data_IF_126116207148
#
_entry.id   IF_126116207148
#
_cell.length_a   1.000
_cell.length_b   1.000
_cell.length_c   1.000
_cell.angle_alpha   90.00
_cell.angle_beta   90.00
_cell.angle_gamma   90.00
#
_symmetry.space_group_name_H-M   'P 1'
#
loop_
_entity.id
_entity.type
_entity.pdbx_description
1 polymer ?
#
# COMPACT_ATOMS: atom_id res chain seq x y z
N UNK A 1 -3.61 -9.82 6.05
CA UNK A 1 -3.61 -8.44 6.72
C UNK A 1 -3.02 -7.44 5.62
N UNK A 2 -3.17 -6.12 5.70
CA UNK A 2 -3.01 -5.52 4.70
C UNK A 2 -1.30 -4.85 4.95
N UNK A 3 -0.43 -4.90 4.18
CA UNK A 3 0.87 -4.97 4.31
C UNK A 3 1.15 -3.35 4.15
N UNK A 4 1.29 -2.17 5.33
CA UNK A 4 1.09 -1.23 5.10
C UNK A 4 3.16 -0.53 5.38
N UNK A 5 3.64 0.32 4.39
CA UNK A 5 5.02 0.69 4.72
C UNK A 5 5.03 2.12 4.63
N UNK A 6 5.89 2.75 5.08
CA UNK A 6 6.00 4.20 5.28
C UNK A 6 7.03 4.25 4.35
N UNK A 7 7.26 5.40 3.54
CA UNK A 7 8.49 6.24 2.62
C UNK A 7 8.77 7.31 3.36
N UNK A 8 9.43 7.78 4.11
CA UNK A 8 9.84 9.38 4.28
C UNK A 8 10.57 9.71 3.15
N UNK A 9 9.94 10.98 2.48
CA UNK A 9 10.66 11.42 1.25
C UNK A 9 10.80 13.20 1.65
N UNK A 10 12.13 13.37 1.76
CA UNK A 10 12.32 14.83 1.65
C UNK A 10 13.37 15.31 0.26
N UNK A 11 13.25 16.30 0.11
CA UNK A 11 13.44 17.56 -1.48
C UNK A 11 13.52 18.74 -0.92
N UNK A 12 14.71 19.14 -1.47
CA UNK A 12 14.70 20.67 -1.13
C UNK A 12 13.98 21.34 -2.62
N UNK A 13 14.27 22.85 -2.70
CA UNK A 13 13.40 23.25 -3.51
C UNK A 13 13.80 23.85 -5.17
N UNK A 14 15.02 23.07 -4.76
CA UNK A 14 15.67 22.39 -6.41
C UNK A 14 14.49 21.06 -7.00
N UNK A 15 14.44 20.48 -5.96
CA UNK A 15 13.59 19.11 -6.39
C UNK A 15 14.62 18.18 -6.30
N UNK A 16 16.16 18.40 -5.25
CA UNK A 16 17.27 17.36 -4.96
C UNK A 16 16.81 16.30 -3.81
N UNK A 17 16.63 15.04 -3.67
CA UNK A 17 16.18 13.97 -2.62
C UNK A 17 17.32 14.37 -1.89
N UNK A 18 17.05 13.99 -0.69
CA UNK A 18 18.25 13.60 0.74
C UNK A 18 17.55 12.79 1.57
N UNK A 19 17.87 11.00 1.25
CA UNK A 19 17.57 10.12 1.76
C UNK A 19 17.77 10.11 3.53
N UNK A 20 19.20 10.44 4.13
CA UNK A 20 19.29 10.47 5.44
C UNK A 20 18.22 11.68 6.00
N UNK A 21 18.13 12.74 5.02
CA UNK A 21 17.64 13.73 5.91
C UNK A 21 15.81 13.49 6.05
N UNK A 22 15.23 12.82 5.26
CA UNK A 22 14.07 12.20 5.52
C UNK A 22 13.52 11.16 6.28
N UNK A 23 14.92 10.56 7.03
CA UNK A 23 14.73 9.53 7.77
C UNK A 23 14.90 10.21 9.32
N UNK A 24 15.87 10.91 9.27
CA UNK A 24 16.20 12.20 10.68
C UNK A 24 15.09 13.09 11.36
N UNK A 25 14.37 13.72 9.87
CA UNK A 25 13.13 14.20 10.23
C UNK A 25 12.02 13.38 10.60
N UNK A 26 11.74 12.14 10.18
CA UNK A 26 10.68 11.34 10.44
C UNK A 26 10.89 11.27 11.79
N UNK A 27 12.15 10.47 12.30
CA UNK A 27 12.49 10.16 13.42
C UNK A 27 12.22 11.49 14.41
N UNK A 28 12.16 12.42 14.20
CA UNK A 28 12.17 13.62 15.05
C UNK A 28 10.79 13.74 14.94
N UNK A 29 10.03 13.43 14.58
CA UNK A 29 8.59 13.87 14.11
C UNK A 29 7.53 12.91 15.01
N UNK A 30 8.57 11.52 15.41
CA UNK A 30 8.20 10.24 15.89
C UNK A 30 8.17 10.77 17.74
N UNK A 31 9.72 11.53 18.21
CA UNK A 31 10.12 11.00 18.88
C UNK A 31 10.19 12.72 19.78
N UNK A 32 10.05 13.37 18.90
CA UNK A 32 9.93 14.92 19.59
C UNK A 32 8.70 15.98 19.73
N UNK A 33 8.23 16.90 20.32
CA UNK A 33 7.25 17.46 20.12
C UNK A 33 8.04 18.95 19.01
N UNK A 34 6.74 19.06 18.11
CA UNK A 34 6.79 19.66 16.97
C UNK A 34 5.90 20.92 17.14
N UNK A 35 6.76 21.84 16.85
CA UNK A 35 5.54 23.17 16.68
C UNK A 35 5.64 23.82 15.46
N UNK A 36 4.02 24.04 14.97
CA UNK A 36 3.80 24.12 13.48
C UNK A 36 3.92 25.70 13.77
N UNK A 37 4.47 26.15 12.89
CA UNK A 37 4.93 27.64 12.54
C UNK A 37 3.78 28.51 11.39
N UNK A 38 3.12 27.60 10.51
CA UNK A 38 2.24 28.50 9.94
C UNK A 38 1.78 26.97 9.04
N UNK A 39 1.01 27.47 7.91
CA UNK A 39 0.62 26.95 7.18
C UNK A 39 0.54 27.45 5.61
N UNK A 40 1.00 26.76 4.59
CA UNK A 40 1.63 27.14 3.38
C UNK A 40 0.00 27.10 2.10
N UNK A 41 0.54 28.13 1.93
CA UNK A 41 -0.89 28.64 0.58
C UNK A 41 -1.29 27.65 -0.48
N UNK A 42 -2.15 27.83 -0.77
CA UNK A 42 -2.77 26.20 -1.98
C UNK A 42 -1.89 26.22 -3.09
N UNK A 43 -1.58 27.35 -3.82
CA UNK A 43 -0.48 27.51 -4.63
C UNK A 43 0.74 26.57 -4.57
N UNK A 44 1.24 26.99 -3.41
CA UNK A 44 3.02 26.39 -3.56
C UNK A 44 2.66 24.98 -2.65
N UNK A 45 1.35 25.00 -2.04
CA UNK A 45 1.38 23.31 -1.65
C UNK A 45 0.82 22.32 -2.88
N UNK A 46 0.36 22.55 -4.06
CA UNK A 46 0.19 21.70 -5.04
C UNK A 46 1.52 21.48 -5.90
N UNK A 47 2.33 22.82 -5.81
CA UNK A 47 3.62 22.42 -6.37
C UNK A 47 4.46 21.83 -5.83
N UNK A 48 4.60 21.76 -4.19
CA UNK A 48 5.43 21.17 -3.37
C UNK A 48 5.09 19.36 -3.21
N UNK A 49 3.61 19.60 -3.49
CA UNK A 49 3.02 17.67 -3.18
C UNK A 49 3.48 17.10 -4.84
N UNK A 50 3.94 18.19 -6.05
CA UNK A 50 3.91 17.41 -7.30
C UNK A 50 5.57 17.09 -7.06
N UNK A 51 6.19 18.28 -6.59
CA UNK A 51 7.73 17.34 -6.44
C UNK A 51 7.84 16.45 -5.64
N UNK A 52 7.61 16.53 -4.20
CA UNK A 52 7.15 15.20 -3.46
C UNK A 52 6.85 13.85 -3.78
N UNK A 53 5.85 13.64 -4.50
CA UNK A 53 5.35 12.77 -5.22
C UNK A 53 6.09 12.22 -6.17
N UNK A 54 6.91 12.93 -7.16
CA UNK A 54 7.91 12.59 -8.10
C UNK A 54 9.25 11.83 -7.43
N UNK A 55 9.84 12.52 -6.11
CA UNK A 55 10.43 12.18 -5.32
C UNK A 55 10.58 10.53 -4.76
N UNK A 56 9.08 10.46 -4.68
CA UNK A 56 8.59 9.23 -3.93
C UNK A 56 8.15 7.98 -4.17
N UNK A 57 7.84 8.33 -6.03
CA UNK A 57 7.68 7.52 -7.18
C UNK A 57 9.25 6.96 -7.34
N UNK A 58 10.23 7.48 -7.61
CA UNK A 58 11.25 7.53 -7.67
C UNK A 58 11.94 6.18 -6.41
N UNK A 59 11.82 7.06 -5.25
CA UNK A 59 12.58 6.22 -4.62
C UNK A 59 11.37 4.77 -3.98
N UNK A 60 10.49 4.34 -4.11
CA UNK A 60 9.45 3.69 -3.62
C UNK A 60 9.53 2.86 -4.33
N UNK A 61 9.83 2.81 -5.57
CA UNK A 61 10.49 1.77 -6.48
C UNK A 61 10.91 0.59 -6.01
N UNK A 62 11.55 0.15 -5.08
CA UNK A 62 12.13 -0.80 -4.32
C UNK A 62 11.03 -1.57 -3.69
N UNK A 63 10.33 -0.13 -2.88
CA UNK A 63 9.45 -0.74 -1.66
C UNK A 63 8.15 -1.35 -2.74
N UNK A 64 7.55 -0.68 -3.66
CA UNK A 64 6.57 -1.52 -4.26
C UNK A 64 6.76 -2.57 -4.88
N UNK A 65 8.19 -3.05 -5.40
CA UNK A 65 8.45 -4.40 -6.57
C UNK A 65 8.86 -5.19 -5.40
N UNK A 66 9.07 -5.22 -3.92
CA UNK A 66 9.16 -5.84 -2.72
C UNK A 66 8.08 -6.87 -1.82
N UNK A 67 6.95 -5.48 -2.50
CA UNK A 67 5.34 -5.11 -2.17
C UNK A 67 4.82 -6.39 -3.27
N UNK A 68 5.14 -6.15 -4.09
CA UNK A 68 4.16 -6.71 -5.30
C UNK A 68 5.18 -8.26 -5.62
N UNK A 69 6.01 -8.72 -5.70
CA UNK A 69 6.67 -9.80 -5.28
C UNK A 69 6.66 -10.45 -4.21
N UNK A 70 6.63 -10.13 -3.02
CA UNK A 70 6.29 -10.44 -1.51
C UNK A 70 4.73 -11.13 -1.99
N UNK A 71 3.65 -10.35 -2.51
CA UNK A 71 2.19 -10.68 -2.65
C UNK A 71 2.18 -11.73 -4.00
N UNK A 72 2.56 -12.05 -4.86
CA UNK A 72 2.84 -12.76 -6.24
C UNK A 72 3.45 -13.89 -5.59
N UNK A 73 4.43 -14.09 -4.79
CA UNK A 73 4.63 -15.10 -4.36
C UNK A 73 3.57 -15.93 -2.98
N UNK A 74 3.22 -15.31 -2.22
CA UNK A 74 2.34 -15.54 -1.48
C UNK A 74 1.29 -16.32 -2.46
N UNK A 75 -0.06 -15.54 -3.37
CA UNK A 75 -0.32 -16.30 -3.92
C UNK A 75 -0.17 -17.22 -4.83
N UNK A 76 0.75 -17.35 -5.23
CA UNK A 76 1.50 -18.60 -5.65
C UNK A 76 1.29 -20.02 -5.22
N UNK A 77 2.01 -19.48 -3.56
CA UNK A 77 1.57 -21.02 -2.50
C UNK A 77 0.30 -21.29 -2.17
N UNK A 78 -0.30 -19.99 -1.83
CA UNK A 78 -1.96 -20.52 -1.84
C UNK A 78 -2.28 -21.29 -2.56
N UNK A 79 -2.06 -21.12 -4.16
CA UNK A 79 -2.50 -21.81 -5.14
C UNK A 79 -1.86 -23.09 -5.10
N UNK A 80 -0.60 -23.39 -4.81
CA UNK A 80 -0.42 -25.16 -5.10
C UNK A 80 -0.78 -25.88 -3.62
N UNK A 81 -1.08 -25.39 -2.36
CA UNK A 81 -2.00 -24.97 -1.31
C UNK A 81 -3.26 -26.16 -1.87
N UNK A 82 -3.91 -24.88 -2.48
CA UNK A 82 -5.43 -25.14 -2.99
C UNK A 82 -5.21 -26.70 -4.21
N UNK A 83 -4.19 -26.54 -4.98
CA UNK A 83 -4.20 -27.33 -6.15
C UNK A 83 -4.08 -29.17 -5.31
N UNK A 84 -3.06 -29.04 -4.62
CA UNK A 84 -2.46 -30.01 -3.70
C UNK A 84 -3.69 -30.48 -2.60
N UNK A 85 -4.18 -29.73 -2.12
CA UNK A 85 -5.72 -30.07 -1.50
C UNK A 85 -6.99 -30.36 -2.30
N UNK A 86 -7.10 -30.08 -2.96
CA UNK A 86 -7.75 -30.25 -4.04
C UNK A 86 -7.55 -32.01 -4.51
N UNK A 87 -6.38 -32.17 -4.90
CA UNK A 87 -5.95 -33.40 -5.66
C UNK A 87 -6.11 -34.38 -4.29
N UNK A 88 -6.10 -33.95 -3.13
CA UNK A 88 -5.48 -35.16 -2.26
C UNK A 88 -7.00 -35.32 -1.83
N UNK A 89 -8.03 -34.16 -1.68
CA UNK A 89 -9.81 -35.45 -1.54
C UNK A 89 -10.33 -35.36 -2.68
N UNK A 90 -9.94 -35.30 -4.09
CA UNK A 90 -10.97 -35.61 -5.45
C UNK A 90 -10.34 -37.41 -5.09
N UNK A 91 -8.80 -37.59 -4.61
CA UNK A 91 -8.51 -39.07 -4.56
C UNK A 91 -9.68 -39.89 -3.39
N UNK A 92 -9.31 -39.04 -1.89
CA UNK A 92 -10.23 -39.56 -1.10
C UNK A 92 -11.83 -39.80 -1.67
N UNK A 93 -12.53 -39.14 -2.18
CA UNK A 93 -13.74 -39.29 -2.44
C UNK A 93 -13.73 -40.13 -3.20
N UNK A 94 -12.64 -40.32 -4.53
CA UNK A 94 -12.52 -41.65 -5.14
C UNK A 94 -12.54 -43.20 -4.84
N UNK A 95 -12.35 -43.11 -3.46
CA UNK A 95 -12.31 -44.60 -2.77
C UNK A 95 -13.64 -44.91 -2.09
N UNK A 96 -14.38 -44.55 -1.72
CA UNK A 96 -15.64 -44.48 -0.42
C UNK A 96 -16.59 -44.27 -0.96
N UNK A 97 -17.86 -45.34 -1.04
CA UNK A 97 -18.98 -44.67 -0.86
C UNK A 97 -19.42 -45.43 -2.77
N UNK A 98 -21.06 -45.24 -3.00
CA UNK A 98 -21.85 -45.49 -3.65
C UNK A 98 -21.34 -44.50 -5.13
N UNK A 99 -21.53 -45.20 -6.29
CA UNK A 99 -21.03 -44.45 -7.71
C UNK A 99 -21.75 -42.76 -7.86
N UNK A 100 -23.16 -42.78 -7.47
CA UNK A 100 -23.70 -41.10 -7.51
C UNK A 100 -23.37 -40.57 -6.73
N UNK A 101 -23.00 -40.56 -5.03
CA UNK A 101 -22.67 -40.30 -3.86
C UNK A 101 -21.48 -39.71 -4.36
N UNK A 102 -20.13 -40.44 -5.05
CA UNK A 102 -19.07 -40.27 -5.29
C UNK A 102 -19.02 -38.21 -6.33
N UNK A 103 -20.08 -38.79 -7.33
CA UNK A 103 -19.68 -37.90 -8.51
C UNK A 103 -20.48 -36.89 -8.01
N UNK A 104 -21.95 -36.64 -7.06
CA UNK A 104 -21.94 -35.68 -6.34
C UNK A 104 -21.31 -34.67 -5.89
N UNK A 105 -20.33 -35.47 -5.11
CA UNK A 105 -19.13 -35.29 -3.90
C UNK A 105 -17.89 -34.51 -5.02
N UNK A 106 -17.93 -34.96 -6.27
CA UNK A 106 -16.52 -34.49 -6.81
C UNK A 106 -17.30 -33.25 -7.13
N UNK A 107 -18.31 -32.87 -7.89
CA UNK A 107 -18.50 -31.68 -8.85
C UNK A 107 -18.78 -30.52 -7.42
N UNK A 108 -19.06 -31.24 -6.10
CA UNK A 108 -19.22 -29.87 -5.34
C UNK A 108 -17.69 -29.58 -4.96
N UNK A 109 -16.52 -30.58 -5.09
CA UNK A 109 -15.67 -30.04 -4.43
C UNK A 109 -14.90 -29.31 -6.09
N UNK A 110 -15.00 -29.84 -7.18
CA UNK A 110 -14.85 -29.13 -7.97
C UNK A 110 -15.32 -27.37 -8.20
N UNK A 111 -16.25 -27.14 -8.03
CA UNK A 111 -16.90 -25.76 -7.87
C UNK A 111 -16.09 -25.31 -6.69
N UNK A 112 -15.65 -25.68 -6.12
CA UNK A 112 -15.44 -25.27 -4.68
C UNK A 112 -13.98 -24.92 -4.61
N UNK A 113 -13.36 -25.76 -5.66
CA UNK A 113 -11.42 -25.29 -5.94
C UNK A 113 -11.99 -24.27 -7.00
N UNK A 114 -12.73 -24.03 -7.95
CA UNK A 114 -12.83 -23.17 -8.83
C UNK A 114 -13.15 -21.80 -8.82
N UNK A 115 -13.93 -21.50 -7.49
CA UNK A 115 -14.34 -20.87 -6.76
C UNK A 115 -13.19 -20.16 -5.96
N UNK A 116 -11.87 -21.03 -5.53
CA UNK A 116 -11.06 -21.07 -4.89
C UNK A 116 -10.10 -20.10 -5.63
N UNK A 117 -9.97 -20.66 -6.82
CA UNK A 117 -8.76 -20.12 -8.28
C UNK A 117 -9.30 -19.29 -8.16
N UNK A 118 -10.85 -18.55 -8.84
CA UNK A 118 -11.41 -17.42 -9.34
C UNK A 118 -10.62 -16.23 -8.15
N UNK A 119 -11.06 -16.64 -6.81
CA UNK A 119 -10.65 -15.49 -5.89
C UNK A 119 -9.12 -15.47 -5.32
N UNK A 120 -8.48 -15.80 -5.94
CA UNK A 120 -6.80 -15.95 -6.06
C UNK A 120 -6.59 -15.15 -7.40
N UNK A 121 -7.23 -15.67 -8.39
CA UNK A 121 -6.84 -14.90 -9.53
C UNK A 121 -7.52 -13.28 -9.53
N UNK A 122 -8.73 -13.46 -8.55
CA UNK A 122 -8.85 -11.59 -8.47
C UNK A 122 -8.18 -10.99 -7.58
N UNK A 123 -7.53 -11.27 -7.02
CA UNK A 123 -6.74 -10.94 -5.67
C UNK A 123 -4.75 -10.38 -6.74
N UNK A 124 -4.60 -11.15 -7.30
CA UNK A 124 -3.54 -11.05 -8.30
C UNK A 124 -3.80 -9.73 -9.06
N UNK A 125 -4.93 -9.28 -9.05
CA UNK A 125 -4.93 -7.81 -10.23
C UNK A 125 -4.60 -7.06 -8.88
N UNK A 126 -4.58 -6.89 -8.01
CA UNK A 126 -4.26 -6.03 -6.63
C UNK A 126 -2.79 -5.78 -6.72
N UNK A 127 -2.67 -4.58 -6.87
CA UNK A 127 -1.28 -3.55 -6.41
C UNK A 127 -1.06 -2.86 -5.47
N UNK A 128 -0.24 -2.80 -4.87
CA UNK A 128 0.54 -1.61 -3.84
C UNK A 128 -0.02 0.03 -4.42
N UNK A 129 -0.78 0.85 -3.46
CA UNK A 129 -0.86 2.18 -3.85
C UNK A 129 -0.16 3.18 -2.97
N UNK A 130 0.59 4.01 -3.65
CA UNK A 130 1.41 5.47 -3.27
C UNK A 130 0.15 6.73 -2.60
N UNK A 131 0.23 6.21 -1.09
CA UNK A 131 -0.50 7.55 -0.48
C UNK A 131 0.31 8.36 0.23
N UNK A 132 -0.19 10.03 -0.14
CA UNK A 132 0.94 10.53 1.21
C UNK A 132 0.03 11.03 2.16
N UNK A 133 0.39 10.41 3.13
CA UNK A 133 0.14 10.36 4.65
C UNK A 133 -0.01 11.98 5.52
N UNK A 134 0.90 12.76 5.13
CA UNK A 134 1.39 13.71 5.49
C UNK A 134 2.60 14.62 4.40
N UNK A 135 2.58 16.06 4.53
CA UNK A 135 3.31 17.09 3.65
C UNK A 135 4.07 18.26 5.43
N UNK A 136 5.56 18.27 5.67
CA UNK A 136 5.39 19.32 6.05
C UNK A 136 6.68 19.97 5.65
N UNK A 137 6.63 21.48 5.46
CA UNK A 137 7.54 21.94 4.75
C UNK A 137 8.87 22.58 6.54
N UNK A 138 10.43 22.47 5.81
CA UNK A 138 10.95 22.86 7.22
C UNK A 138 11.56 23.96 6.68
N UNK A 139 11.48 25.33 7.41
CA UNK A 139 11.87 26.73 6.92
C UNK A 139 12.63 26.92 8.04
N UNK A 140 14.26 27.85 7.70
CA UNK A 140 14.55 28.36 8.99
C UNK A 140 14.29 29.76 9.43
N UNK A 141 13.18 30.70 8.52
CA UNK A 141 12.12 31.32 9.14
C UNK A 141 10.90 31.53 9.16
N UNK A 142 10.61 31.63 10.59
CA UNK A 142 9.34 31.35 11.26
C UNK A 142 8.36 32.82 10.26
N UNK A 143 7.82 32.28 9.08
CA UNK A 143 6.82 33.34 8.63
C UNK A 143 5.28 33.71 9.28
N UNK A 144 5.75 34.83 9.39
CA UNK A 144 4.48 35.37 10.37
C UNK A 144 2.98 34.95 9.37
N UNK A 145 2.32 33.68 10.25
CA UNK A 145 1.24 33.67 9.12
C UNK A 145 0.35 34.77 8.92
N UNK A 146 -0.32 34.77 7.54
CA UNK A 146 -1.50 35.58 6.52
C UNK A 146 -2.44 35.29 7.51
N UNK A 147 -3.00 36.19 8.37
CA UNK A 147 -3.92 36.20 9.21
C UNK A 147 -5.13 35.90 8.37
N UNK A 148 -6.07 35.01 8.55
CA UNK A 148 -7.16 34.72 7.81
C UNK A 148 -8.05 36.47 8.00
N UNK A 149 -8.44 37.19 7.05
CA UNK A 149 -9.39 38.05 7.97
C UNK A 149 -11.03 37.76 7.91
N UNK A 150 -11.47 37.39 8.83
CA UNK A 150 -12.58 37.66 9.28
C UNK A 150 -13.09 38.57 8.67
N UNK A 151 -14.28 38.25 7.42
CA UNK A 151 -15.25 39.33 7.05
C UNK A 151 -16.21 39.09 7.61
N UNK A 152 -16.20 40.37 8.40
CA UNK A 152 -17.79 40.51 9.13
C UNK A 152 -18.11 41.44 7.77
N UNK A 153 -19.30 40.51 7.87
CA UNK A 153 -20.71 41.42 7.26
C UNK A 153 -20.90 42.40 8.25
N UNK A 154 -21.25 43.91 7.55
CA UNK A 154 -22.36 44.53 8.06
C UNK A 154 -23.46 44.38 7.07
#
# INVERSE_FOLDING_TARGET
MNRKRYLPVFTNEEGRAFVPTAKRVWDLLLTETVVVHGVSGTEDAVKWFGAALTAAKAQGERIFTELLDAHRTRLQEERERADYAFEARQQAIGRIGLPAVREHRRKRLQQEHDARLAALAEAAASVPDLNAVMMVRVSAEVQPGESVRETQST
#
